data_IF_515068030043
#
_entry.id   IF_515068030043
#
_cell.length_a   1.000
_cell.length_b   1.000
_cell.length_c   1.000
_cell.angle_alpha   90.00
_cell.angle_beta   90.00
_cell.angle_gamma   90.00
#
_symmetry.space_group_name_H-M   'P 1'
#
loop_
_entity.id
_entity.type
_entity.pdbx_description
1 polymer ?
#
# COMPACT_ATOMS: atom_id res chain seq x y z
N UNK A 1 -8.57 18.33 9.91
CA UNK A 1 -8.66 17.24 10.25
C UNK A 1 -8.40 17.02 11.21
N UNK A 2 -9.49 15.94 11.99
CA UNK A 2 -8.84 15.58 13.42
C UNK A 2 -7.58 14.13 13.60
N UNK A 3 -7.07 13.95 14.29
CA UNK A 3 -6.56 12.63 14.43
C UNK A 3 -7.52 11.70 15.07
N UNK A 4 -7.63 10.47 14.28
CA UNK A 4 -8.52 9.40 14.99
C UNK A 4 -7.76 8.02 15.23
N UNK A 5 -8.34 7.67 16.34
CA UNK A 5 -7.31 6.76 16.73
C UNK A 5 -8.31 5.47 16.08
N UNK A 6 -7.75 4.39 17.12
CA UNK A 6 -8.49 2.82 16.83
C UNK A 6 -9.92 3.00 16.68
N UNK A 7 -10.33 3.52 17.80
CA UNK A 7 -11.70 3.31 18.98
C UNK A 7 -12.36 4.50 17.69
N UNK A 8 -12.07 5.24 17.52
CA UNK A 8 -12.95 6.30 16.43
C UNK A 8 -13.35 5.14 15.06
N UNK A 9 -12.13 4.55 14.95
CA UNK A 9 -12.70 3.85 13.27
C UNK A 9 -13.87 2.66 13.62
N UNK A 10 -13.83 2.06 14.91
CA UNK A 10 -14.05 0.70 15.58
C UNK A 10 -15.53 1.01 15.40
N UNK A 11 -15.54 2.62 15.85
CA UNK A 11 -16.90 3.02 16.57
C UNK A 11 -18.14 3.14 15.33
N UNK A 12 -17.06 3.93 14.25
CA UNK A 12 -17.84 4.36 12.80
C UNK A 12 -17.85 3.27 12.21
N UNK A 13 -17.45 1.81 11.66
CA UNK A 13 -17.38 1.29 11.28
C UNK A 13 -18.81 0.73 11.91
N UNK A 14 -18.83 0.10 13.13
CA UNK A 14 -19.98 -0.29 14.01
C UNK A 14 -21.08 0.29 13.96
N UNK A 15 -21.11 1.61 13.93
CA UNK A 15 -22.59 1.96 13.96
C UNK A 15 -23.12 2.95 12.89
N UNK A 16 -22.60 3.38 12.16
CA UNK A 16 -22.65 3.96 11.10
C UNK A 16 -22.43 3.15 9.47
N UNK A 17 -21.33 2.30 9.35
CA UNK A 17 -21.09 1.74 7.87
C UNK A 17 -21.43 0.42 8.15
N UNK A 18 -21.77 -0.39 8.98
CA UNK A 18 -22.06 -1.95 8.49
C UNK A 18 -23.93 -2.13 8.52
N UNK A 19 -24.21 -0.49 9.26
CA UNK A 19 -25.78 -1.13 9.40
C UNK A 19 -26.47 -0.47 8.16
N UNK A 20 -25.70 0.32 7.03
CA UNK A 20 -26.11 0.58 6.02
C UNK A 20 -25.68 -0.15 4.80
N UNK A 21 -24.72 -1.07 4.98
CA UNK A 21 -24.91 -2.41 4.05
C UNK A 21 -25.68 -3.20 4.03
N UNK A 22 -25.84 -3.83 2.69
CA UNK A 22 -26.84 -4.49 2.34
C UNK A 22 -26.77 -6.13 1.90
N UNK A 23 -25.38 -6.53 2.17
CA UNK A 23 -24.36 -7.63 2.07
C UNK A 23 -23.44 -7.63 2.66
N UNK A 24 -23.09 -8.63 2.95
CA UNK A 24 -21.67 -8.61 3.22
C UNK A 24 -20.58 -8.57 2.35
N UNK A 25 -19.94 -7.26 3.00
CA UNK A 25 -18.36 -7.15 1.81
C UNK A 25 -17.19 -7.31 3.09
N UNK A 26 -16.14 -7.64 2.35
CA UNK A 26 -14.62 -7.71 3.02
C UNK A 26 -13.45 -6.25 2.56
N UNK A 27 -13.46 -5.26 3.49
CA UNK A 27 -12.36 -4.52 3.34
C UNK A 27 -11.14 -4.90 3.82
N UNK A 28 -10.21 -4.07 3.33
CA UNK A 28 -8.27 -4.66 3.38
C UNK A 28 -7.92 -2.68 4.15
N UNK A 29 -7.62 -2.73 5.38
CA UNK A 29 -6.93 -1.62 5.72
C UNK A 29 -5.45 -1.59 5.45
N UNK A 30 -5.32 0.18 4.70
CA UNK A 30 -3.50 -0.01 4.49
C UNK A 30 -3.34 1.31 5.00
N UNK A 31 -1.66 1.78 4.78
CA UNK A 31 -1.32 2.87 4.97
C UNK A 31 -1.20 3.12 6.20
N UNK A 32 -1.65 4.81 6.66
CA UNK A 32 -1.75 5.02 8.34
C UNK A 32 -2.83 4.14 9.10
N UNK A 33 -4.04 3.96 8.47
CA UNK A 33 -5.12 3.62 9.32
C UNK A 33 -4.48 1.91 9.74
N UNK A 34 -4.09 1.37 8.80
CA UNK A 34 -3.98 -0.25 9.23
C UNK A 34 -2.78 -0.09 10.53
N UNK A 35 -1.83 0.69 10.42
CA UNK A 35 -0.86 0.90 11.53
C UNK A 35 -1.58 1.68 12.94
N UNK A 36 -2.56 2.15 12.82
CA UNK A 36 -3.17 2.54 14.03
C UNK A 36 -3.59 1.59 14.65
N UNK A 37 -4.53 0.61 13.75
CA UNK A 37 -5.50 -0.56 13.83
C UNK A 37 -4.88 -1.41 14.60
N UNK A 38 -3.51 -1.66 14.16
CA UNK A 38 -2.58 -2.43 15.43
C UNK A 38 -1.77 -1.99 16.35
N UNK A 39 -1.91 -0.88 16.85
CA UNK A 39 -1.79 -0.24 17.46
C UNK A 39 0.00 -0.13 17.42
N UNK A 40 0.27 0.17 16.53
CA UNK A 40 1.72 0.81 16.02
C UNK A 40 1.79 2.27 15.60
N UNK A 41 0.77 2.71 15.66
CA UNK A 41 0.73 4.27 15.54
C UNK A 41 -0.32 4.79 16.30
N UNK A 42 -0.83 6.08 17.25
CA UNK A 42 -1.25 6.51 17.45
C UNK A 42 -2.55 6.99 17.27
N UNK A 43 -2.48 7.46 15.94
CA UNK A 43 -3.10 8.00 15.15
C UNK A 43 -3.00 8.37 13.78
N UNK A 44 -4.21 8.06 12.66
CA UNK A 44 -4.07 8.88 11.15
C UNK A 44 -5.13 9.83 11.32
N UNK A 45 -4.50 10.84 9.86
CA UNK A 45 -5.92 11.54 9.73
C UNK A 45 -6.98 11.14 8.39
N UNK A 46 -6.76 10.10 7.67
CA UNK A 46 -7.57 9.59 6.78
C UNK A 46 -7.74 7.94 7.52
N UNK A 47 -8.64 7.55 6.59
CA UNK A 47 -9.17 6.50 6.49
C UNK A 47 -8.50 5.60 4.84
N UNK A 48 -7.57 4.80 5.30
CA UNK A 48 -7.14 3.86 3.89
C UNK A 48 -7.43 2.58 3.96
N UNK A 49 -8.24 2.36 2.85
CA UNK A 49 -9.07 1.43 2.65
C UNK A 49 -9.21 0.65 1.08
N UNK A 50 -8.99 -0.52 1.05
CA UNK A 50 -8.91 -1.28 -0.25
C UNK A 50 -10.17 -1.90 0.00
N UNK A 51 -10.71 -1.97 -1.25
CA UNK A 51 -12.53 -3.52 -1.41
C UNK A 51 -11.97 -3.88 -2.88
N UNK A 52 -11.44 -4.97 -2.57
CA UNK A 52 -10.82 -6.03 -3.78
C UNK A 52 -12.27 -6.22 -5.13
N UNK A 53 -13.49 -6.34 -4.53
CA UNK A 53 -14.27 -6.92 -5.25
C UNK A 53 -14.89 -5.32 -5.91
N UNK A 54 -15.50 -5.43 -7.10
CA UNK A 54 -16.16 -4.51 -7.95
C UNK A 54 -17.78 -3.65 -6.94
N UNK A 55 -18.25 -4.79 -7.15
CA UNK A 55 -19.69 -5.04 -6.58
C UNK A 55 -19.72 -4.78 -4.80
N UNK A 56 -18.64 -4.93 -4.21
CA UNK A 56 -18.92 -4.70 -2.72
C UNK A 56 -17.62 -3.21 -2.93
N UNK A 57 -17.39 -3.06 -3.90
CA UNK A 57 -16.73 -1.31 -3.88
C UNK A 57 -17.87 -0.88 -4.30
N UNK A 58 -18.53 -0.61 -5.05
CA UNK A 58 -19.87 0.01 -5.45
C UNK A 58 -20.60 0.25 -3.97
N UNK A 59 -21.18 -0.94 -3.39
CA UNK A 59 -21.89 -0.81 -2.35
C UNK A 59 -21.30 -0.07 -1.14
N UNK A 60 -20.19 0.26 -0.84
CA UNK A 60 -19.05 0.84 -0.04
C UNK A 60 -19.40 2.22 -0.54
N UNK A 61 -19.08 2.49 -1.59
CA UNK A 61 -19.36 4.25 -2.01
C UNK A 61 -20.49 4.79 -1.85
N UNK A 62 -21.47 3.97 -1.97
CA UNK A 62 -22.79 4.16 -1.77
C UNK A 62 -23.16 4.18 -0.25
N UNK A 63 -22.99 4.00 0.72
CA UNK A 63 -22.81 3.65 1.95
C UNK A 63 -22.15 4.96 2.57
N UNK A 64 -21.15 5.31 2.13
CA UNK A 64 -20.36 6.76 2.09
C UNK A 64 -21.13 7.78 1.69
N UNK A 65 -21.70 7.85 0.59
CA UNK A 65 -22.42 8.93 -0.10
C UNK A 65 -24.29 9.29 0.96
N UNK A 66 -24.48 7.88 1.33
CA UNK A 66 -25.50 8.13 2.34
C UNK A 66 -25.41 8.93 3.54
N UNK A 67 -24.30 8.52 4.51
CA UNK A 67 -23.34 8.88 5.36
C UNK A 67 -23.28 10.27 5.30
N UNK A 68 -23.62 10.96 4.06
CA UNK A 68 -23.24 12.05 3.89
C UNK A 68 -21.60 12.44 3.80
N UNK A 69 -21.13 11.59 3.29
CA UNK A 69 -19.95 12.21 2.44
C UNK A 69 -19.76 12.76 0.82
N UNK A 70 -19.02 13.33 0.79
CA UNK A 70 -18.71 14.23 -0.73
C UNK A 70 -17.62 13.86 -1.21
N UNK A 71 -17.98 13.51 -2.42
CA UNK A 71 -16.78 12.85 -3.96
C UNK A 71 -16.11 14.29 -3.42
N UNK A 72 -14.81 14.22 -3.13
CA UNK A 72 -13.06 15.46 -3.15
C UNK A 72 -12.36 14.62 -4.52
N UNK A 73 -12.68 13.51 -4.74
CA UNK A 73 -11.50 12.91 -5.91
C UNK A 73 -11.94 11.91 -6.26
N UNK A 74 -11.89 11.33 -7.60
CA UNK A 74 -12.31 10.07 -8.13
C UNK A 74 -11.36 10.00 -9.50
N UNK A 75 -9.92 8.94 -9.22
CA UNK A 75 -9.13 8.91 -10.20
C UNK A 75 -8.71 7.32 -10.42
N UNK A 76 -9.02 7.45 -11.19
CA UNK A 76 -8.85 5.76 -12.15
C UNK A 76 -7.35 5.56 -13.25
N UNK A 77 -6.91 4.74 -12.95
CA UNK A 77 -5.51 5.02 -13.79
C UNK A 77 -5.14 2.72 -13.59
N UNK A 78 -5.36 2.75 -15.11
CA UNK A 78 -5.01 1.16 -15.27
C UNK A 78 -6.05 -0.13 -14.45
N UNK A 79 -7.09 0.46 -14.56
CA UNK A 79 -7.93 -0.41 -13.62
C UNK A 79 -8.06 -0.24 -12.20
N UNK A 80 -7.44 0.49 -11.66
CA UNK A 80 -7.03 1.04 -10.48
C UNK A 80 -8.05 2.10 -10.22
N UNK A 81 -8.87 2.25 -9.13
CA UNK A 81 -9.57 3.18 -8.34
C UNK A 81 -9.43 3.76 -7.50
N UNK A 82 -8.53 5.28 -7.32
CA UNK A 82 -8.35 6.05 -6.04
C UNK A 82 -9.82 7.08 -5.81
N UNK A 83 -10.72 6.41 -5.09
CA UNK A 83 -11.68 7.72 -4.87
C UNK A 83 -11.56 8.07 -2.70
N UNK A 84 -11.45 9.35 -3.30
CA UNK A 84 -11.39 10.15 -2.09
C UNK A 84 -12.73 10.84 -1.99
N UNK A 85 -13.48 10.68 -0.45
CA UNK A 85 -14.38 11.33 0.31
C UNK A 85 -14.15 11.83 1.48
N UNK A 86 -14.63 13.31 1.62
CA UNK A 86 -14.48 13.88 2.79
C UNK A 86 -15.57 14.72 3.73
N UNK A 87 -16.46 14.19 4.35
CA UNK A 87 -17.24 14.60 5.62
C UNK A 87 -16.76 15.79 6.56
N UNK A 88 -17.55 16.71 6.92
CA UNK A 88 -17.37 17.82 7.85
C UNK A 88 -18.07 16.90 9.02
N UNK A 89 -18.98 16.31 8.97
CA UNK A 89 -20.28 15.82 10.01
C UNK A 89 -19.73 14.05 10.61
N UNK A 90 -18.96 13.70 9.39
CA UNK A 90 -18.61 12.18 10.35
C UNK A 90 -17.57 12.57 11.21
N UNK A 91 -17.55 11.48 12.05
CA UNK A 91 -16.33 11.23 13.08
C UNK A 91 -14.94 10.94 11.90
N UNK A 92 -15.31 10.05 10.89
CA UNK A 92 -14.20 9.77 9.98
C UNK A 92 -14.17 10.93 9.17
N UNK A 93 -13.55 12.45 9.21
CA UNK A 93 -13.51 13.46 7.73
C UNK A 93 -13.27 13.18 6.69
N UNK A 94 -12.01 12.02 6.58
CA UNK A 94 -11.57 11.52 5.13
C UNK A 94 -11.31 10.46 4.93
N UNK A 95 -11.66 9.41 3.86
CA UNK A 95 -11.79 8.12 3.59
C UNK A 95 -11.29 8.58 2.46
N UNK A 96 -10.06 7.10 2.09
CA UNK A 96 -9.65 7.07 0.74
C UNK A 96 -9.64 5.61 0.46
N UNK A 97 -10.58 5.70 -0.61
CA UNK A 97 -11.12 4.38 -1.19
C UNK A 97 -10.55 3.70 -2.69
N UNK A 98 -9.93 2.41 -2.28
CA UNK A 98 -9.41 2.09 -3.53
C UNK A 98 -9.63 0.62 -4.00
N UNK A 99 -9.67 0.20 -5.34
CA UNK A 99 -10.10 -0.88 -5.71
C UNK A 99 -9.13 -1.26 -7.07
N UNK A 100 -8.98 -2.35 -7.40
CA UNK A 100 -8.80 -3.87 -6.47
C UNK A 100 -7.43 -3.53 -6.21
N UNK A 101 -6.80 -2.76 -6.46
CA UNK A 101 -5.77 -3.13 -5.55
C UNK A 101 -5.06 -1.46 -4.48
N UNK A 102 -4.10 -1.51 -3.77
CA UNK A 102 -3.61 -0.50 -3.44
C UNK A 102 -2.05 -0.24 -3.61
N UNK A 103 -1.62 0.42 -4.58
CA UNK A 103 -0.13 0.67 -5.13
C UNK A 103 0.31 -0.86 -5.74
N UNK A 104 0.07 -1.07 -6.43
CA UNK A 104 -0.51 -2.48 -7.36
C UNK A 104 0.03 -3.45 -6.33
N UNK A 105 -0.28 -3.39 -4.63
CA UNK A 105 -0.21 -4.11 -3.53
C UNK A 105 -1.43 -5.56 -3.64
N UNK A 106 -1.49 -6.57 -3.91
CA UNK A 106 -2.63 -7.39 -3.36
C UNK A 106 -2.79 -8.14 -2.32
N UNK A 107 -3.88 -9.08 -1.62
CA UNK A 107 -3.44 -9.36 -0.39
C UNK A 107 -3.54 -10.88 -1.18
N UNK A 108 -2.27 -11.12 -0.93
CA UNK A 108 -1.75 -13.29 -1.79
C UNK A 108 -2.51 -13.85 -0.32
N UNK A 109 -2.51 -15.01 -0.70
CA UNK A 109 -2.99 -16.09 0.42
C UNK A 109 -1.84 -15.85 1.44
N UNK A 110 -0.56 -15.81 1.31
CA UNK A 110 0.20 -15.82 2.42
C UNK A 110 -0.22 -14.52 3.41
N UNK A 111 -0.69 -13.28 2.64
CA UNK A 111 -0.79 -12.42 3.93
C UNK A 111 -2.05 -12.69 4.11
N UNK A 112 -3.00 -13.16 3.44
CA UNK A 112 -4.41 -13.54 4.19
C UNK A 112 -4.31 -14.62 5.41
N UNK A 113 -3.24 -15.58 5.70
CA UNK A 113 -2.97 -16.68 6.27
C UNK A 113 -2.57 -15.43 7.63
N UNK A 114 -1.94 -14.83 7.44
CA UNK A 114 -1.44 -14.23 8.38
C UNK A 114 -1.99 -12.81 9.09
N UNK A 115 -3.04 -12.69 8.52
CA UNK A 115 -4.18 -11.66 8.81
C UNK A 115 -4.92 -11.75 9.60
N UNK A 116 -5.02 -10.62 10.66
CA UNK A 116 -6.14 -10.78 11.67
C UNK A 116 -7.22 -9.89 11.04
N UNK A 117 -7.99 -10.68 10.68
CA UNK A 117 -9.81 -10.54 10.46
C UNK A 117 -10.51 -9.97 11.91
N UNK A 118 -11.27 -9.03 11.33
CA UNK A 118 -12.14 -8.45 12.26
C UNK A 118 -13.47 -8.13 11.84
N UNK A 119 -14.39 -9.34 12.47
CA UNK A 119 -15.82 -9.09 11.89
C UNK A 119 -16.85 -8.17 12.27
N UNK A 120 -17.32 -7.39 11.42
CA UNK A 120 -18.68 -6.96 11.99
C UNK A 120 -19.69 -7.33 11.32
N UNK A 121 -21.26 -6.62 11.62
CA UNK A 121 -22.39 -6.57 10.93
C UNK A 121 -22.39 -6.47 9.38
N UNK A 122 -22.52 -7.68 8.38
CA UNK A 122 -21.87 -7.18 6.99
C UNK A 122 -20.93 -6.72 6.52
N UNK A 123 -19.57 -6.61 7.36
CA UNK A 123 -18.43 -6.05 6.59
C UNK A 123 -17.03 -6.93 7.75
N UNK A 124 -16.48 -7.48 7.03
CA UNK A 124 -15.50 -7.91 7.48
C UNK A 124 -14.21 -6.85 7.13
N UNK A 125 -13.07 -7.09 8.42
CA UNK A 125 -12.06 -5.93 7.73
C UNK A 125 -10.48 -6.92 8.50
N UNK A 126 -9.96 -7.02 7.01
CA UNK A 126 -8.67 -7.39 6.84
C UNK A 126 -7.54 -6.54 7.59
N UNK A 127 -6.74 -6.90 8.19
CA UNK A 127 -5.78 -6.09 8.76
C UNK A 127 -4.77 -6.81 7.91
N UNK A 128 -3.42 -6.84 7.24
CA UNK A 128 -2.47 -7.33 7.21
C UNK A 128 -1.11 -7.23 7.73
N UNK A 129 -0.68 -8.00 7.76
CA UNK A 129 0.38 -8.58 8.98
C UNK A 129 1.34 -6.99 8.69
N UNK A 130 2.31 -7.30 10.04
CA UNK A 130 3.42 -5.77 10.34
C UNK A 130 4.36 -6.01 8.48
N UNK A 131 4.33 -7.09 8.70
CA UNK A 131 5.46 -7.86 7.04
C UNK A 131 5.15 -7.26 5.82
N UNK A 132 3.39 -7.49 6.20
CA UNK A 132 2.69 -6.79 4.57
C UNK A 132 3.17 -5.31 4.43
N UNK A 133 2.60 -4.77 5.60
CA UNK A 133 2.35 -3.45 5.99
C UNK A 133 3.80 -2.42 5.79
N UNK A 134 4.51 -2.70 6.02
CA UNK A 134 6.17 -2.43 6.05
C UNK A 134 6.33 -2.42 4.40
N UNK A 135 6.06 -3.80 3.31
CA UNK A 135 6.72 -4.01 2.12
C UNK A 135 5.74 -2.87 1.46
N UNK A 136 4.35 -2.90 1.43
CA UNK A 136 3.53 -1.95 1.09
C UNK A 136 3.68 -0.63 1.31
N UNK A 137 4.32 -0.02 2.42
CA UNK A 137 4.71 1.61 2.64
C UNK A 137 6.55 1.62 2.42
N UNK A 138 7.03 1.00 1.27
CA UNK A 138 8.13 0.96 1.10
C UNK A 138 7.94 1.71 -0.67
N UNK A 139 6.49 1.35 -1.13
CA UNK A 139 6.20 1.48 -2.52
C UNK A 139 6.08 3.27 -2.63
N UNK A 140 5.13 3.72 -1.97
CA UNK A 140 5.23 5.32 -2.25
C UNK A 140 6.80 6.15 -1.99
N UNK A 141 7.44 5.27 -1.60
CA UNK A 141 9.13 6.01 -1.00
C UNK A 141 8.86 7.48 -0.39
N UNK A 142 8.20 8.28 0.13
CA UNK A 142 7.96 9.53 0.46
C UNK A 142 8.60 9.33 2.04
N UNK A 143 9.39 10.78 2.64
CA UNK A 143 10.01 11.12 3.39
C UNK A 143 8.97 10.61 4.92
N UNK A 144 8.13 10.85 5.13
CA UNK A 144 6.79 10.60 5.93
C UNK A 144 6.75 9.29 6.23
N UNK A 145 7.06 8.54 4.90
CA UNK A 145 6.68 6.75 5.67
C UNK A 145 7.87 6.46 6.09
N UNK A 146 9.22 7.26 6.07
CA UNK A 146 10.34 6.72 7.27
C UNK A 146 9.92 6.26 8.33
N UNK A 147 9.44 7.04 9.26
CA UNK A 147 8.62 6.95 10.62
C UNK A 147 7.77 5.46 10.79
N UNK A 148 6.66 5.18 9.45
CA UNK A 148 5.94 3.96 9.48
C UNK A 148 6.82 2.94 9.32
N UNK A 149 8.28 3.23 8.38
CA UNK A 149 8.92 1.84 8.19
C UNK A 149 9.74 1.91 9.43
N UNK A 150 10.21 2.46 9.80
CA UNK A 150 10.77 1.69 11.37
C UNK A 150 10.05 1.84 12.43
N UNK A 151 8.74 2.05 12.63
CA UNK A 151 7.96 1.69 13.59
C UNK A 151 7.29 -0.04 13.04
N UNK A 152 6.86 0.02 11.75
CA UNK A 152 7.31 -1.83 11.43
C UNK A 152 8.10 -2.76 11.89
N UNK A 153 9.53 -1.89 11.88
CA UNK A 153 10.63 -2.54 11.90
C UNK A 153 10.85 -3.20 13.44
N UNK A 154 10.53 -2.07 14.12
CA UNK A 154 10.63 -2.02 15.90
C UNK A 154 9.66 -2.72 16.49
N UNK A 155 8.70 -3.19 15.53
CA UNK A 155 7.43 -4.46 15.88
C UNK A 155 8.34 -5.53 15.58
N UNK A 156 9.12 -6.04 14.99
CA UNK A 156 9.66 -6.95 15.01
C UNK A 156 9.11 -8.35 13.94
N UNK A 157 8.81 -7.41 12.48
CA UNK A 157 9.13 -7.66 11.30
C UNK A 157 10.01 -9.08 11.23
N UNK A 158 9.64 -10.12 10.41
CA UNK A 158 10.39 -11.01 9.98
C UNK A 158 10.84 -10.82 8.43
N UNK A 159 12.32 -11.10 8.34
CA UNK A 159 12.74 -10.47 6.94
C UNK A 159 12.39 -11.69 5.70
N UNK A 160 12.33 -13.32 6.19
CA UNK A 160 11.95 -14.26 5.66
C UNK A 160 10.31 -13.87 5.05
N UNK A 161 9.52 -13.77 5.84
CA UNK A 161 7.66 -13.42 5.73
C UNK A 161 7.86 -11.93 4.74
N UNK A 162 8.76 -10.79 4.75
CA UNK A 162 9.00 -9.75 3.81
C UNK A 162 8.98 -9.93 2.38
N UNK A 163 10.68 -11.24 2.66
CA UNK A 163 10.81 -11.56 1.12
C UNK A 163 9.46 -12.25 0.36
N UNK A 164 9.31 -13.13 1.39
CA UNK A 164 8.10 -14.36 0.87
C UNK A 164 6.92 -13.43 0.42
N UNK A 165 6.80 -12.55 1.15
CA UNK A 165 5.91 -11.75 0.83
C UNK A 165 5.91 -11.26 -0.91
N UNK A 166 7.07 -10.35 -0.81
CA UNK A 166 7.59 -9.85 -1.95
C UNK A 166 7.46 -10.89 -3.37
N UNK A 167 8.28 -11.82 -2.92
CA UNK A 167 8.70 -13.05 -4.17
C UNK A 167 6.67 -13.21 -4.30
N UNK A 168 5.81 -13.40 -3.91
CA UNK A 168 4.69 -13.52 -4.24
C UNK A 168 4.59 -12.40 -4.95
N UNK A 169 3.92 -11.28 -4.59
CA UNK A 169 3.59 -9.98 -5.14
C UNK A 169 3.98 -9.72 -6.18
N UNK A 170 5.35 -9.70 -7.18
CA UNK A 170 5.90 -10.20 -7.88
C UNK A 170 5.83 -11.00 -9.06
N UNK A 171 5.71 -12.25 -8.45
CA UNK A 171 5.02 -13.56 -9.00
C UNK A 171 3.83 -13.00 -9.83
N UNK A 172 2.66 -12.65 -8.92
CA UNK A 172 1.75 -11.75 -9.45
C UNK A 172 1.61 -11.03 -10.60
N UNK A 173 2.35 -10.10 -10.34
CA UNK A 173 2.67 -8.99 -11.46
C UNK A 173 3.46 -9.91 -12.42
N UNK A 174 3.94 -10.89 -12.24
CA UNK A 174 4.41 -11.44 -14.49
C UNK A 174 3.16 -12.23 -14.70
N UNK A 175 2.42 -12.83 -13.90
CA UNK A 175 0.85 -13.50 -13.92
C UNK A 175 0.36 -12.34 -14.79
N UNK A 176 -0.10 -11.19 -14.61
CA UNK A 176 -0.58 -10.73 -15.54
C UNK A 176 -0.17 -10.12 -17.05
N UNK A 177 0.42 -10.65 -17.42
CA UNK A 177 1.48 -11.03 -18.58
C UNK A 177 0.02 -10.99 -19.37
N UNK A 178 -1.24 -11.41 -19.54
CA UNK A 178 -2.44 -11.15 -20.42
C UNK A 178 -3.09 -10.13 -21.17
N UNK A 179 -2.78 -8.90 -20.44
CA UNK A 179 -2.65 -7.78 -21.44
C UNK A 179 -1.08 -7.65 -22.30
N UNK A 180 -1.34 -7.31 -23.13
CA UNK A 180 -0.11 -7.16 -24.13
C UNK A 180 0.86 -5.96 -23.89
N UNK A 181 0.54 -5.60 -22.73
CA UNK A 181 1.07 -3.95 -22.97
C UNK A 181 2.08 -3.79 -21.56
N UNK A 182 3.34 -3.50 -21.85
CA UNK A 182 4.90 -3.24 -21.71
C UNK A 182 4.81 -2.39 -19.83
N UNK A 183 3.10 -2.92 -19.01
CA UNK A 183 3.14 -2.12 -18.21
C UNK A 183 3.51 -2.70 -16.77
N UNK A 184 3.42 -4.43 -17.27
CA UNK A 184 3.57 -5.49 -16.00
C UNK A 184 5.39 -5.17 -15.90
N UNK A 185 6.21 -5.61 -16.55
CA UNK A 185 7.24 -5.32 -16.63
C UNK A 185 8.31 -4.25 -15.79
N UNK A 186 7.41 -2.71 -16.09
CA UNK A 186 7.73 -1.59 -15.60
C UNK A 186 6.92 -1.69 -14.32
N UNK A 187 6.25 -2.50 -13.87
CA UNK A 187 5.58 -2.42 -12.66
C UNK A 187 6.73 -3.00 -11.09
N UNK A 188 6.86 -4.19 -12.04
CA UNK A 188 7.99 -5.29 -11.20
C UNK A 188 9.38 -4.40 -11.35
N UNK A 189 9.94 -3.69 -11.90
CA UNK A 189 11.36 -2.71 -11.84
C UNK A 189 10.90 -1.88 -10.89
N UNK A 190 9.65 -0.89 -10.91
CA UNK A 190 9.55 0.11 -9.87
C UNK A 190 9.61 -0.80 -8.38
N UNK A 191 8.85 -1.67 -8.36
CA UNK A 191 8.59 -2.66 -7.02
C UNK A 191 9.86 -2.78 -6.38
N UNK A 192 10.81 -2.86 -7.29
CA UNK A 192 12.09 -3.29 -6.77
C UNK A 192 13.14 -2.09 -6.44
N UNK A 193 12.92 -1.40 -7.34
CA UNK A 193 13.74 -0.09 -6.98
C UNK A 193 13.42 1.07 -5.97
N UNK A 194 11.82 1.25 -5.40
CA UNK A 194 11.06 1.44 -4.52
C UNK A 194 11.26 0.45 -3.13
N UNK A 195 11.75 -0.55 -3.30
CA UNK A 195 11.74 -1.43 -2.25
C UNK A 195 13.06 -1.04 -1.59
N UNK A 196 14.05 -1.54 -3.21
CA UNK A 196 15.90 -0.30 -2.11
C UNK A 196 15.71 0.61 -1.73
N UNK A 197 15.19 1.45 -2.49
CA UNK A 197 15.35 2.66 -2.30
C UNK A 197 14.71 3.18 -0.41
N UNK A 198 13.89 2.47 -0.64
CA UNK A 198 13.09 2.30 0.70
C UNK A 198 14.19 1.80 2.27
N UNK A 199 14.40 1.13 1.61
CA UNK A 199 15.36 0.51 2.48
C UNK A 199 17.03 0.82 3.25
N UNK A 200 17.56 1.76 1.40
CA UNK A 200 18.21 2.51 1.81
C UNK A 200 18.24 3.48 2.53
N UNK A 201 16.90 4.15 2.65
CA UNK A 201 16.65 4.90 3.24
C UNK A 201 16.62 5.49 4.84
N UNK A 202 15.94 3.61 5.08
CA UNK A 202 16.00 3.23 6.81
C UNK A 202 17.37 3.12 7.23
N UNK A 203 18.31 2.53 6.48
CA UNK A 203 19.99 2.38 6.45
C UNK A 203 20.20 3.67 6.76
N UNK A 204 20.25 4.55 6.07
CA UNK A 204 20.65 6.50 6.09
C UNK A 204 20.29 6.94 7.49
N UNK A 205 18.90 6.40 8.08
CA UNK A 205 18.11 7.03 9.32
C UNK A 205 19.12 6.37 10.74
N UNK A 206 20.18 5.40 10.36
CA UNK A 206 20.57 4.69 11.19
C UNK A 206 19.92 3.71 11.72
N UNK A 207 19.23 2.93 11.41
CA UNK A 207 19.08 1.45 11.07
C UNK A 207 19.31 0.42 10.67
N UNK A 208 20.43 0.99 9.92
CA UNK A 208 21.42 -0.31 9.13
C UNK A 208 21.31 -1.56 9.99
N UNK A 209 21.68 -2.26 11.25
CA UNK A 209 21.59 -3.09 11.70
C UNK A 209 20.28 -3.98 11.37
N UNK A 210 19.13 -3.39 11.27
CA UNK A 210 17.72 -3.93 11.44
C UNK A 210 17.05 -4.20 10.14
N UNK A 211 18.10 -3.57 9.16
CA UNK A 211 17.16 -4.01 7.54
C UNK A 211 18.83 -4.72 7.26
N UNK A 212 19.22 -5.10 7.60
CA UNK A 212 20.86 -5.36 6.83
C UNK A 212 20.83 -6.34 5.97
N UNK A 213 20.00 -7.67 5.94
CA UNK A 213 19.91 -8.53 5.12
C UNK A 213 18.81 -8.49 4.35
N UNK A 214 17.54 -7.32 5.05
CA UNK A 214 16.91 -7.59 3.80
C UNK A 214 17.13 -6.13 2.88
N UNK A 215 18.37 -5.26 3.19
CA UNK A 215 18.85 -4.32 2.40
C UNK A 215 19.73 -5.17 1.35
N UNK A 216 20.52 -6.16 1.72
CA UNK A 216 21.29 -7.17 1.06
C UNK A 216 20.77 -7.38 -0.27
N UNK A 217 19.44 -7.78 0.26
CA UNK A 217 18.57 -8.79 -0.53
C UNK A 217 17.99 -7.90 -2.01
N UNK A 218 17.49 -6.58 -1.24
CA UNK A 218 17.13 -5.61 -2.33
C UNK A 218 18.22 -5.42 -3.31
N UNK A 219 19.45 -4.87 -2.71
CA UNK A 219 20.86 -4.86 -3.63
C UNK A 219 20.93 -5.47 -5.05
N UNK A 220 20.14 -7.11 -4.70
CA UNK A 220 20.86 -7.94 -5.52
C UNK A 220 19.25 -7.94 -6.42
N UNK A 221 18.02 -7.97 -5.88
CA UNK A 221 16.90 -7.80 -6.96
C UNK A 221 17.19 -6.25 -7.90
N UNK A 222 18.09 -5.22 -7.52
CA UNK A 222 18.16 -4.34 -8.76
C UNK A 222 19.73 -4.56 -9.47
N UNK A 223 20.13 -5.48 -9.14
CA UNK A 223 21.65 -5.24 -9.56
C UNK A 223 21.76 -5.55 -10.88
N UNK A 224 20.52 -6.10 -12.15
CA UNK A 224 20.53 -6.43 -12.85
C UNK A 224 19.66 -5.46 -13.79
N UNK A 225 19.08 -3.99 -13.04
CA UNK A 225 18.34 -2.99 -13.25
C UNK A 225 19.32 -1.68 -13.67
N UNK A 226 20.92 -2.00 -13.26
CA UNK A 226 21.67 -1.02 -13.69
C UNK A 226 21.39 0.65 -13.81
N UNK A 227 20.96 0.69 -12.52
CA UNK A 227 20.44 2.23 -11.66
C UNK A 227 21.69 3.11 -12.05
N UNK A 228 21.83 3.98 -13.39
CA UNK A 228 22.68 5.33 -13.04
C UNK A 228 22.40 6.20 -11.99
N UNK A 229 23.05 6.87 -11.83
CA UNK A 229 23.07 7.84 -10.01
C UNK A 229 23.68 7.69 -9.04
N UNK A 230 23.43 8.46 -7.90
CA UNK A 230 23.30 8.21 -6.82
C UNK A 230 22.05 7.61 -6.01
N UNK A 231 21.98 7.06 -5.13
CA UNK A 231 20.57 6.59 -4.58
C UNK A 231 19.19 8.20 -4.33
N UNK A 232 19.98 8.75 -3.75
CA UNK A 232 19.80 10.30 -3.10
C UNK A 232 19.15 11.06 -4.93
N UNK A 233 19.60 11.34 -5.66
CA UNK A 233 18.97 11.54 -7.29
C UNK A 233 17.79 10.91 -7.74
N UNK A 234 17.99 9.66 -7.74
CA UNK A 234 16.97 8.33 -8.28
C UNK A 234 15.96 8.58 -6.98
N UNK A 235 15.86 9.21 -6.07
CA UNK A 235 14.84 9.52 -4.87
C UNK A 235 14.00 10.66 -5.13
N UNK A 236 15.16 11.18 -5.44
CA UNK A 236 14.56 13.46 -5.79
C UNK A 236 13.37 13.07 -7.29
N UNK A 237 14.45 11.98 -8.41
CA UNK A 237 13.72 12.00 -9.57
C UNK A 237 12.27 11.24 -9.66
N UNK A 238 12.44 10.26 -8.46
CA UNK A 238 11.00 9.50 -8.71
C UNK A 238 10.12 10.60 -7.83
N UNK A 239 10.38 10.96 -6.91
CA UNK A 239 9.43 12.17 -6.19
C UNK A 239 8.99 13.41 -6.46
N UNK A 240 9.78 13.78 -8.10
CA UNK A 240 9.46 14.95 -8.23
C UNK A 240 9.15 15.50 -9.98
N UNK A 241 9.48 14.27 -10.71
CA UNK A 241 9.40 14.31 -11.84
C UNK A 241 9.17 12.63 -12.09
N UNK A 242 8.02 12.30 -12.14
CA UNK A 242 7.31 10.98 -12.67
C UNK A 242 7.54 10.74 -13.84
N UNK A 243 7.52 11.84 -14.92
CA UNK A 243 7.66 11.95 -16.69
C UNK A 243 9.11 11.36 -16.62
N UNK A 244 10.12 11.62 -15.73
CA UNK A 244 11.81 11.66 -15.96
C UNK A 244 11.59 10.07 -15.43
N UNK A 245 11.31 9.66 -14.70
CA UNK A 245 11.57 8.39 -14.00
C UNK A 245 10.81 7.60 -14.86
N UNK A 246 9.54 7.61 -15.92
CA UNK A 246 8.92 6.81 -16.70
C UNK A 246 9.77 6.68 -18.34
N UNK A 247 10.39 7.74 -18.29
CA UNK A 247 11.55 8.05 -19.47
C UNK A 247 13.14 7.02 -19.16
N UNK A 248 13.11 6.90 -17.56
CA UNK A 248 14.49 6.33 -17.46
C UNK A 248 14.15 4.48 -17.18
N UNK A 249 12.81 4.08 -16.81
CA UNK A 249 12.00 2.94 -17.08
C UNK A 249 12.26 2.61 -18.51
N UNK A 250 12.19 3.73 -19.72
CA UNK A 250 11.96 2.98 -20.57
C UNK A 250 13.24 2.42 -21.02
N UNK A 251 14.49 3.48 -20.92
CA UNK A 251 15.71 3.22 -21.39
C UNK A 251 16.16 1.93 -20.42
N UNK A 252 16.01 1.39 -19.43
CA UNK A 252 16.55 0.48 -18.58
C UNK A 252 15.91 -1.26 -19.21
N UNK A 253 14.29 -0.23 -20.06
CA UNK A 253 13.48 -1.72 -21.04
C UNK A 253 14.70 -2.67 -21.66
N UNK A 254 15.33 -1.56 -22.65
CA UNK A 254 16.19 -2.21 -23.85
C UNK A 254 17.66 -2.94 -22.96
N UNK A 255 17.64 -3.14 -22.17
CA UNK A 255 18.80 -4.47 -20.96
C UNK A 255 17.60 -5.23 -20.57
N UNK A 256 16.22 -5.23 -20.33
CA UNK A 256 15.54 -6.15 -19.70
C UNK A 256 14.96 -7.72 -19.97
N UNK A 257 15.02 -7.56 -21.52
CA UNK A 257 14.47 -8.39 -22.19
C UNK A 257 15.17 -9.76 -22.70
N UNK A 258 16.05 -9.82 -20.69
CA UNK A 258 16.00 -11.25 -20.52
C UNK A 258 15.85 -11.34 -19.05
N UNK A 259 15.14 -10.53 -18.77
CA UNK A 259 14.53 -10.97 -17.26
C UNK A 259 12.87 -11.51 -17.45
#
# INVERSE_FOLDING_TARGET
MKNKGFVDFDMWIKKDVSRLLDRDIEVVLHGGTALTFRGLKNFTLDVDMNVPNLEDFKSFRNVLEKLGYRLDMDFMVRGEHLIRYVSSTSDMDVVDLYHPTWNNWTITDKIRRMAKIIDYPHIAVVLPPPDALFLFKCYPLRVQDIGDLITTIDSGISEENVLGIYTEQEAMMHEREEDENFDHMRSIIEARIRFYLSLYLVAKSGRKSKVGKLYQNAVKLVADINIKGKEGEVISMIRTNPVMWMRFLEITRNKIDKL
#
